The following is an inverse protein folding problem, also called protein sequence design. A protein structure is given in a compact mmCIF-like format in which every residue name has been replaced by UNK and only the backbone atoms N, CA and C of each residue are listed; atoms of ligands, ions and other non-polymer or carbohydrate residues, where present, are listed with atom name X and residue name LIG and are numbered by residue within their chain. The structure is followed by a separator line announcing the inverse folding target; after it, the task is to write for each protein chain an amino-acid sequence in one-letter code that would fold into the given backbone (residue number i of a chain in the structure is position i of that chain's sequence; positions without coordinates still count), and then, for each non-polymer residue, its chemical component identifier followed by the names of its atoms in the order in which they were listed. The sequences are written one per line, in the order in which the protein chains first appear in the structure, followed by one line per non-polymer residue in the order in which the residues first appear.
data_IF_957542743622
#
_entry.id   IF_957542743622
#
_cell.length_a   1.000
_cell.length_b   1.000
_cell.length_c   1.000
_cell.angle_alpha   90.00
_cell.angle_beta   90.00
_cell.angle_gamma   90.00
#
_symmetry.space_group_name_H-M   'P 1'
#
loop_
_entity.id
_entity.type
_entity.pdbx_description
1 polymer ?
#
# COMPACT_ATOMS: atom_id res chain seq x y z
N UNK A 1 14.22 14.04 -7.60
CA UNK A 1 12.93 14.27 -6.90
C UNK A 1 11.71 13.51 -7.37
N UNK A 2 11.25 13.11 -6.52
CA UNK A 2 9.94 11.79 -6.75
C UNK A 2 9.14 12.91 -6.89
N UNK A 3 7.75 11.87 -7.79
CA UNK A 3 6.64 12.71 -7.04
C UNK A 3 6.13 12.56 -5.67
N UNK A 4 6.12 11.98 -5.15
CA UNK A 4 5.41 12.23 -3.54
C UNK A 4 6.40 13.71 -3.36
N UNK A 5 7.54 13.72 -3.13
CA UNK A 5 8.77 14.85 -2.55
C UNK A 5 8.10 16.40 -3.22
N UNK A 6 7.30 16.31 -4.87
CA UNK A 6 7.08 17.12 -5.59
C UNK A 6 5.49 17.58 -4.68
N UNK A 7 4.82 16.97 -4.30
CA UNK A 7 3.74 16.87 -3.58
C UNK A 7 3.80 17.83 -2.43
N UNK A 8 4.79 16.76 -1.63
CA UNK A 8 5.06 17.53 -0.39
C UNK A 8 5.91 18.87 0.39
N UNK A 9 6.16 19.47 -1.46
CA UNK A 9 6.76 20.61 -1.42
C UNK A 9 5.66 21.72 -2.04
N UNK A 10 4.38 20.96 -2.35
CA UNK A 10 3.16 21.69 -2.59
C UNK A 10 3.10 22.29 -4.02
N UNK A 11 3.74 21.35 -5.36
CA UNK A 11 4.03 21.58 -6.61
C UNK A 11 2.96 20.95 -7.37
N UNK A 12 1.58 20.50 -6.78
CA UNK A 12 0.64 19.73 -7.15
C UNK A 12 0.09 18.36 -6.24
N UNK A 13 -0.97 17.87 -7.16
CA UNK A 13 -1.68 16.53 -6.08
C UNK A 13 -0.81 15.20 -6.71
N UNK A 14 -0.94 14.24 -5.85
CA UNK A 14 -0.82 12.93 -6.36
C UNK A 14 -1.82 12.03 -6.40
N UNK A 15 -1.71 10.83 -6.78
CA UNK A 15 -2.77 10.00 -7.04
C UNK A 15 -1.58 8.50 -6.44
N UNK A 16 -1.47 7.77 -5.23
CA UNK A 16 -0.42 6.77 -5.02
C UNK A 16 -1.29 5.89 -3.99
N UNK A 17 -1.07 4.57 -4.05
CA UNK A 17 -1.21 3.66 -2.75
C UNK A 17 -1.18 3.97 -1.51
N UNK A 18 -1.67 4.04 -0.58
CA UNK A 18 -1.63 4.34 1.13
C UNK A 18 -0.10 3.83 1.56
N UNK A 19 0.21 2.35 1.16
CA UNK A 19 1.65 1.97 1.22
C UNK A 19 2.73 2.80 0.87
N UNK A 20 2.83 3.92 0.28
CA UNK A 20 3.42 4.65 -0.61
C UNK A 20 3.64 5.99 0.44
N UNK A 21 2.41 6.26 0.50
CA UNK A 21 2.57 7.31 1.34
C UNK A 21 1.66 7.85 2.57
N UNK A 22 1.34 6.93 3.18
CA UNK A 22 0.64 6.79 4.40
C UNK A 22 1.55 7.06 5.75
N UNK A 23 3.01 7.13 5.61
CA UNK A 23 3.43 8.12 6.56
C UNK A 23 3.14 10.06 6.32
N UNK A 24 3.58 10.39 5.33
CA UNK A 24 3.29 11.56 4.88
C UNK A 24 1.92 12.17 5.37
N UNK A 25 0.80 11.39 4.96
CA UNK A 25 -0.54 11.60 5.27
C UNK A 25 -0.71 11.22 7.15
N UNK A 26 -0.17 10.78 7.72
CA UNK A 26 -0.06 10.75 8.94
C UNK A 26 0.58 11.74 9.43
N UNK A 27 1.93 12.26 9.24
CA UNK A 27 2.09 13.11 9.45
C UNK A 27 2.04 14.71 8.91
N UNK A 28 0.84 14.57 8.00
CA UNK A 28 -0.05 15.66 7.70
C UNK A 28 1.08 16.70 6.62
N UNK A 29 2.03 15.99 6.18
CA UNK A 29 2.85 16.58 4.96
C UNK A 29 2.55 16.39 3.65
N UNK A 30 0.87 15.57 3.98
CA UNK A 30 0.39 15.50 2.17
C UNK A 30 -0.96 15.12 3.56
N UNK A 31 -1.84 15.94 2.79
CA UNK A 31 -3.36 15.88 3.21
C UNK A 31 -5.07 15.02 1.79
N UNK A 32 -5.21 14.27 2.23
CA UNK A 32 -5.71 13.75 1.45
C UNK A 32 -7.16 14.58 0.81
N UNK A 33 -7.64 14.95 -0.08
CA UNK A 33 -8.28 15.46 -0.74
C UNK A 33 -9.37 14.46 -1.66
N UNK A 34 -10.50 15.35 -2.03
CA UNK A 34 -12.00 14.91 -2.62
C UNK A 34 -12.05 13.50 -2.20
N UNK A 35 -12.16 13.35 -0.78
CA UNK A 35 -12.54 12.17 0.38
C UNK A 35 -14.00 11.88 -0.18
N UNK A 36 -14.56 12.14 -0.74
CA UNK A 36 -16.36 11.67 -1.06
C UNK A 36 -16.11 11.12 -2.38
N UNK A 37 -14.85 10.84 -3.19
CA UNK A 37 -14.79 9.92 -4.09
C UNK A 37 -13.75 8.34 -3.97
N UNK A 38 -14.30 7.52 -4.47
CA UNK A 38 -13.09 6.50 -4.92
C UNK A 38 -12.10 6.64 -5.95
N UNK A 39 -10.48 6.69 -5.29
CA UNK A 39 -9.88 7.06 -6.64
C UNK A 39 -9.02 6.07 -6.81
N UNK A 40 -9.09 5.74 -8.14
CA UNK A 40 -8.22 4.35 -8.82
C UNK A 40 -7.59 5.22 -10.36
N UNK A 41 -6.53 4.23 -10.54
CA UNK A 41 -5.90 4.46 -11.83
C UNK A 41 -6.21 3.10 -12.53
N UNK A 42 -7.19 2.38 -12.34
CA UNK A 42 -7.94 1.08 -12.76
C UNK A 42 -9.06 0.92 -12.21
N UNK A 43 -9.83 0.16 -12.69
CA UNK A 43 -11.47 -0.28 -12.58
C UNK A 43 -11.04 -1.38 -11.58
N UNK A 44 -10.09 -2.12 -11.45
CA UNK A 44 -10.09 -3.18 -10.45
C UNK A 44 -9.39 -2.57 -9.23
N UNK A 45 -9.69 -2.83 -7.77
CA UNK A 45 -9.22 -2.59 -6.52
C UNK A 45 -7.53 -3.31 -6.87
N UNK A 46 -6.64 -2.31 -6.39
CA UNK A 46 -5.13 -2.52 -6.18
C UNK A 46 -4.78 -4.09 -4.79
N UNK A 47 -4.01 -4.84 -5.46
CA UNK A 47 -3.47 -5.79 -4.66
C UNK A 47 -2.12 -6.36 -4.71
N UNK A 48 -1.61 -6.39 -2.96
CA UNK A 48 -0.61 -7.09 -2.94
C UNK A 48 -0.67 -8.33 -3.20
N UNK A 49 -0.07 -9.65 -3.72
CA UNK A 49 0.04 -10.48 -3.86
C UNK A 49 1.59 -11.22 -3.64
N UNK A 50 1.51 -12.26 -3.04
CA UNK A 50 2.48 -13.20 -3.22
C UNK A 50 2.49 -14.54 -4.18
N UNK A 51 3.56 -14.64 -4.86
CA UNK A 51 3.56 -15.39 -5.63
C UNK A 51 4.88 -16.56 -5.68
N UNK A 52 4.58 -18.00 -5.73
CA UNK A 52 5.48 -18.89 -5.59
C UNK A 52 5.99 -19.83 -6.65
N UNK A 53 6.13 -20.46 -6.98
CA UNK A 53 6.67 -21.57 -8.32
C UNK A 53 5.12 -22.44 -8.16
N UNK A 54 4.55 -22.90 -8.60
CA UNK A 54 3.40 -23.89 -8.76
C UNK A 54 4.26 -25.42 -8.34
N UNK A 55 4.63 -25.68 -7.59
CA UNK A 55 5.35 -27.17 -6.67
C UNK A 55 4.68 -27.43 -6.46
N UNK A 56 4.11 -28.76 -6.76
CA UNK A 56 3.44 -30.06 -5.75
C UNK A 56 3.22 -29.53 -4.84
N UNK A 57 4.12 -29.39 -3.65
CA UNK A 57 4.35 -29.11 -2.43
C UNK A 57 5.14 -27.88 -1.87
N UNK A 58 4.35 -26.63 -1.88
CA UNK A 58 4.75 -25.71 -1.34
C UNK A 58 5.39 -26.44 0.74
N UNK A 59 7.10 -25.80 0.10
CA UNK A 59 7.68 -25.53 1.04
C UNK A 59 7.51 -24.96 2.44
N UNK A 60 7.87 -25.94 3.73
CA UNK A 60 7.17 -25.04 4.78
C UNK A 60 7.76 -24.05 5.43
N UNK A 61 9.17 -23.74 4.87
CA UNK A 61 9.64 -22.19 5.14
C UNK A 61 9.13 -21.61 4.05
N UNK A 62 8.40 -21.73 2.82
CA UNK A 62 7.59 -21.06 2.27
C UNK A 62 6.22 -20.30 2.95
N UNK A 63 5.76 -21.24 3.35
CA UNK A 63 4.78 -21.29 3.95
C UNK A 63 4.65 -20.19 5.05
N UNK A 64 5.94 -20.56 6.25
CA UNK A 64 5.96 -20.09 7.29
C UNK A 64 6.30 -18.43 7.28
N UNK A 65 6.79 -18.12 5.84
CA UNK A 65 7.19 -16.47 5.41
C UNK A 65 5.79 -16.13 5.12
N UNK A 66 4.62 -17.04 4.08
CA UNK A 66 3.72 -15.81 3.84
C UNK A 66 2.63 -16.23 4.92
N UNK A 67 2.74 -16.78 6.13
CA UNK A 67 2.00 -16.56 7.14
C UNK A 67 2.55 -15.45 7.93
N UNK A 68 3.94 -15.04 8.03
CA UNK A 68 4.30 -14.25 8.94
C UNK A 68 3.95 -12.90 7.91
N UNK A 69 3.98 -12.45 6.28
CA UNK A 69 3.41 -11.69 5.84
C UNK A 69 1.95 -11.41 6.44
N UNK A 70 0.97 -12.46 6.45
CA UNK A 70 -0.20 -12.49 6.44
C UNK A 70 -1.02 -11.93 7.71
N UNK A 71 0.11 -12.18 9.34
CA UNK A 71 0.23 -11.18 10.55
C UNK A 71 -0.03 -9.71 10.34
N UNK A 72 1.74 -9.81 9.77
CA UNK A 72 2.15 -8.59 9.68
C UNK A 72 1.52 -7.22 9.00
N UNK A 73 0.47 -7.47 7.94
CA UNK A 73 -0.65 -6.74 6.95
C UNK A 73 -1.56 -7.18 8.00
N UNK A 74 -1.97 -7.88 8.01
CA UNK A 74 -4.16 -8.23 8.98
C UNK A 74 -4.81 -7.82 7.88
N UNK A 75 -6.22 -7.48 8.39
CA UNK A 75 -6.85 -7.33 7.86
C UNK A 75 -7.06 -5.31 6.67
N UNK A 76 -6.45 -4.61 8.28
CA UNK A 76 -6.10 -3.44 8.14
C UNK A 76 -4.30 -3.15 8.46
N UNK A 77 -4.00 -3.18 6.59
CA UNK A 77 -2.27 -3.30 7.20
C UNK A 77 -2.17 -2.00 8.09
N UNK A 78 -0.46 -2.02 8.45
CA UNK A 78 -0.07 -1.05 9.20
C UNK A 78 -0.13 0.39 9.26
N UNK A 79 0.01 0.97 7.46
CA UNK A 79 -0.03 1.94 6.95
C UNK A 79 -1.31 2.93 6.98
N UNK A 80 -2.26 2.20 6.78
CA UNK A 80 -3.92 2.29 6.73
C UNK A 80 -4.25 2.34 7.80
N UNK A 81 -3.84 2.04 9.22
CA UNK A 81 -4.23 2.31 10.92
C UNK A 81 -3.87 4.29 10.81
N UNK A 82 -5.17 4.12 11.67
CA UNK A 82 -4.97 5.69 11.92
C UNK A 82 -4.08 6.29 12.88
#
# INVERSE_FOLDING_TARGET
MTLTQAAEQGLGLVMFPSWLIGEAVRNGTLVPVLGAYQVSNSLEPQQIAVLWPGSRRLSVKVRTVIDFFVECFGTVPYWDRP
#
